data_IF_836627845892
#
_entry.id   IF_836627845892
#
_cell.length_a   1.000
_cell.length_b   1.000
_cell.length_c   1.000
_cell.angle_alpha   90.00
_cell.angle_beta   90.00
_cell.angle_gamma   90.00
#
_symmetry.space_group_name_H-M   'P 1'
#
loop_
_entity.id
_entity.type
_entity.pdbx_description
1 polymer ?
#
# COMPACT_ATOMS: atom_id res chain seq x y z
N UNK A 1 -45.86 -10.34 -11.33
CA UNK A 1 -44.94 -9.75 -11.28
C UNK A 1 -43.93 -9.77 -12.65
N UNK A 2 -43.58 -8.39 -12.83
CA UNK A 2 -42.86 -8.15 -14.20
C UNK A 2 -40.98 -8.97 -13.58
N UNK A 3 -40.64 -9.71 -14.22
CA UNK A 3 -39.71 -10.25 -13.84
C UNK A 3 -38.18 -9.33 -14.86
N UNK A 4 -37.55 -9.10 -13.94
CA UNK A 4 -36.48 -8.24 -14.87
C UNK A 4 -35.67 -9.18 -15.71
N UNK A 5 -35.46 -8.98 -16.49
CA UNK A 5 -34.29 -9.49 -17.66
C UNK A 5 -33.62 -8.37 -18.53
N UNK A 6 -32.39 -9.08 -18.28
CA UNK A 6 -31.32 -8.43 -19.82
C UNK A 6 -31.15 -9.26 -20.82
N UNK A 7 -30.37 -8.43 -22.16
CA UNK A 7 -29.87 -8.80 -22.95
C UNK A 7 -28.60 -9.08 -22.97
N UNK A 8 -27.84 -9.90 -23.55
CA UNK A 8 -26.75 -10.21 -23.87
C UNK A 8 -25.64 -9.34 -23.21
N UNK A 9 -25.43 -7.96 -24.03
CA UNK A 9 -24.86 -6.84 -23.97
C UNK A 9 -25.01 -6.46 -22.81
N UNK A 10 -26.15 -6.30 -21.87
CA UNK A 10 -26.63 -6.07 -20.60
C UNK A 10 -25.95 -6.86 -19.76
N UNK A 11 -26.55 -8.01 -19.45
CA UNK A 11 -25.49 -9.08 -19.14
C UNK A 11 -23.99 -8.96 -18.71
N UNK A 12 -23.46 -8.95 -19.94
CA UNK A 12 -21.88 -8.52 -20.50
C UNK A 12 -21.20 -7.46 -19.69
N UNK A 13 -22.03 -6.34 -19.02
CA UNK A 13 -21.86 -5.23 -18.78
C UNK A 13 -21.73 -5.17 -17.58
N UNK A 14 -22.74 -5.91 -16.46
CA UNK A 14 -23.21 -6.14 -15.54
C UNK A 14 -22.43 -7.01 -14.66
N UNK A 15 -21.80 -8.64 -15.35
CA UNK A 15 -20.72 -9.11 -15.15
C UNK A 15 -19.53 -8.29 -14.70
N UNK A 16 -18.74 -7.74 -16.07
CA UNK A 16 -17.77 -6.73 -16.20
C UNK A 16 -17.52 -6.02 -14.69
N UNK A 17 -18.68 -5.10 -14.71
CA UNK A 17 -18.72 -4.03 -13.66
C UNK A 17 -18.76 -4.97 -12.21
N UNK A 18 -19.59 -5.87 -11.64
CA UNK A 18 -19.74 -6.79 -10.79
C UNK A 18 -18.32 -7.52 -10.43
N UNK A 19 -17.35 -8.01 -11.44
CA UNK A 19 -16.24 -8.30 -11.11
C UNK A 19 -14.86 -7.39 -10.10
N UNK A 20 -15.30 -6.39 -11.49
CA UNK A 20 -14.19 -5.45 -10.97
C UNK A 20 -14.93 -4.80 -9.55
N UNK A 21 -16.74 -4.90 -9.38
CA UNK A 21 -16.64 -4.14 -8.30
C UNK A 21 -16.33 -5.21 -6.86
N UNK A 22 -16.24 -6.48 -7.01
CA UNK A 22 -15.69 -7.47 -6.01
C UNK A 22 -14.62 -7.29 -5.87
N UNK A 23 -13.58 -6.54 -6.44
CA UNK A 23 -11.91 -6.57 -6.22
C UNK A 23 -12.10 -5.13 -5.84
N UNK A 24 -12.54 -3.87 -6.23
CA UNK A 24 -12.49 -3.05 -5.26
C UNK A 24 -12.74 -2.95 -4.09
N UNK A 25 -14.09 -3.58 -3.39
CA UNK A 25 -14.53 -4.40 -2.35
C UNK A 25 -13.19 -5.11 -1.73
N UNK A 26 -12.49 -5.80 -1.92
CA UNK A 26 -11.36 -6.19 -0.95
C UNK A 26 -10.30 -5.51 -0.94
N UNK A 27 -9.96 -4.55 -1.80
CA UNK A 27 -8.94 -3.66 -1.28
C UNK A 27 -9.39 -2.52 -0.73
N UNK A 28 -10.97 -1.94 -0.85
CA UNK A 28 -11.23 -1.08 0.23
C UNK A 28 -11.32 -1.77 1.61
N UNK A 29 -11.31 -2.90 1.63
CA UNK A 29 -11.12 -3.57 3.23
C UNK A 29 -10.05 -3.57 3.33
N UNK A 30 -9.10 -4.08 2.73
CA UNK A 30 -7.64 -4.07 2.78
C UNK A 30 -7.02 -2.81 3.70
N UNK A 31 -7.61 -2.05 2.58
CA UNK A 31 -7.05 -0.47 2.78
C UNK A 31 -7.43 -0.17 4.30
N UNK A 32 -8.75 -0.61 5.05
CA UNK A 32 -9.35 -0.03 6.84
C UNK A 32 -8.29 -0.77 7.29
N UNK A 33 -7.62 -2.15 6.75
CA UNK A 33 -7.24 -3.10 7.84
C UNK A 33 -5.62 -2.28 7.94
N UNK A 34 -5.27 -2.19 7.15
CA UNK A 34 -3.83 -1.50 7.30
C UNK A 34 -3.40 0.02 7.42
N UNK A 35 -4.74 0.57 7.28
CA UNK A 35 -4.29 2.13 7.79
C UNK A 35 -4.04 2.36 8.89
N UNK A 36 -3.62 3.17 9.49
CA UNK A 36 -2.95 3.36 11.06
C UNK A 36 -3.89 4.23 11.72
N UNK A 37 -4.80 4.60 10.82
CA UNK A 37 -5.58 5.61 11.39
C UNK A 37 -7.12 5.09 11.51
N UNK A 38 -7.18 4.04 10.75
CA UNK A 38 -8.70 3.03 10.08
C UNK A 38 -9.52 4.28 9.83
N UNK A 39 -9.14 5.03 8.77
CA UNK A 39 -9.71 5.74 8.01
C UNK A 39 -10.34 5.20 6.80
N UNK A 40 -11.75 5.62 6.25
CA UNK A 40 -12.10 5.19 5.29
C UNK A 40 -12.10 6.34 4.23
N UNK A 41 -11.73 6.08 2.99
CA UNK A 41 -11.17 7.07 1.62
C UNK A 41 -12.65 7.32 1.14
N UNK A 42 -13.02 8.51 1.95
CA UNK A 42 -14.55 9.10 1.47
C UNK A 42 -14.71 9.11 -0.54
N UNK A 43 -13.94 9.09 -1.21
CA UNK A 43 -14.03 8.80 -2.51
C UNK A 43 -14.32 7.79 -3.54
N UNK A 44 -13.58 6.89 -2.59
CA UNK A 44 -13.96 5.58 -3.23
C UNK A 44 -15.17 5.28 -3.12
N UNK A 45 -16.30 5.38 -1.94
CA UNK A 45 -17.59 4.95 -1.41
C UNK A 45 -18.25 6.30 -2.27
N UNK A 46 -17.79 7.00 -2.67
CA UNK A 46 -18.40 8.27 -3.55
C UNK A 46 -18.82 7.76 -4.54
N UNK A 47 -17.49 6.98 -5.14
CA UNK A 47 -17.50 6.56 -6.61
C UNK A 47 -18.41 5.23 -7.01
N UNK A 48 -18.65 4.09 -5.74
CA UNK A 48 -19.46 3.20 -5.34
C UNK A 48 -20.80 3.35 -5.51
N UNK A 49 -21.39 4.65 -4.34
CA UNK A 49 -22.72 5.39 -4.20
C UNK A 49 -22.87 5.32 -5.70
N UNK A 50 -22.30 6.25 -6.41
CA UNK A 50 -22.59 6.56 -8.19
C UNK A 50 -22.44 5.44 -8.69
N UNK A 51 -21.83 4.68 -8.67
CA UNK A 51 -21.85 3.38 -9.83
C UNK A 51 -23.25 2.65 -9.30
N UNK A 52 -24.11 2.60 -7.85
CA UNK A 52 -24.98 2.30 -7.65
C UNK A 52 -25.88 3.00 -8.38
N UNK A 53 -26.11 4.42 -8.10
CA UNK A 53 -27.61 5.23 -8.67
C UNK A 53 -27.61 4.76 -9.86
N UNK A 54 -26.65 4.38 -10.83
CA UNK A 54 -26.86 4.30 -12.31
C UNK A 54 -26.96 2.42 -12.22
N UNK A 55 -26.91 1.66 -11.22
CA UNK A 55 -27.52 0.59 -11.44
C UNK A 55 -28.51 0.58 -11.10
N UNK A 56 -29.46 1.47 -9.83
CA UNK A 56 -30.78 1.50 -9.40
C UNK A 56 -31.74 2.37 -10.72
N UNK A 57 -30.84 3.47 -12.06
CA UNK A 57 -31.80 3.83 -13.12
C UNK A 57 -32.14 2.55 -13.80
N UNK A 58 -30.97 1.28 -13.97
CA UNK A 58 -31.21 0.95 -14.88
C UNK A 58 -32.67 0.15 -14.52
N UNK A 59 -32.38 -0.29 -13.13
CA UNK A 59 -33.45 -1.26 -12.64
C UNK A 59 -34.99 -0.75 -12.83
N UNK A 60 -34.65 0.41 -12.10
CA UNK A 60 -36.23 1.50 -12.49
C UNK A 60 -36.94 1.70 -13.46
N UNK A 61 -35.78 1.61 -14.75
CA UNK A 61 -36.25 0.96 -16.17
C UNK A 61 -37.01 0.15 -16.90
N UNK A 62 -36.48 -0.66 -16.12
CA UNK A 62 -36.47 -2.48 -16.33
C UNK A 62 -37.83 -2.91 -15.47
N UNK A 63 -38.13 -2.07 -14.72
CA UNK A 63 -39.42 -2.61 -13.99
C UNK A 63 -40.48 -1.63 -13.80
N UNK A 64 -40.35 -0.67 -15.05
CA UNK A 64 -41.28 0.44 -15.53
C UNK A 64 -41.77 0.96 -14.32
N UNK A 65 -41.02 0.83 -13.52
CA UNK A 65 -41.43 2.68 -12.68
C UNK A 65 -41.00 4.09 -12.87
N UNK A 66 -39.79 4.06 -14.05
CA UNK A 66 -39.69 5.17 -14.97
C UNK A 66 -39.72 4.86 -16.15
N UNK A 67 -40.38 6.09 -16.79
CA UNK A 67 -39.99 5.66 -18.57
C UNK A 67 -38.93 5.65 -19.08
N UNK A 68 -38.84 4.77 -20.06
CA UNK A 68 -37.86 4.05 -21.14
C UNK A 68 -37.55 5.72 -21.56
N UNK A 69 -36.19 5.63 -21.53
CA UNK A 69 -36.10 7.21 -22.01
C UNK A 69 -35.35 6.70 -23.50
N UNK A 70 -34.63 5.86 -24.06
CA UNK A 70 -34.25 5.69 -25.52
C UNK A 70 -33.28 3.90 -25.37
N UNK A 71 -33.30 3.38 -26.60
CA UNK A 71 -33.24 2.00 -26.85
C UNK A 71 -31.90 1.54 -26.29
N UNK A 72 -30.78 2.24 -26.47
CA UNK A 72 -29.27 2.40 -25.61
C UNK A 72 -29.52 3.20 -24.43
N UNK A 73 -30.64 3.64 -23.36
CA UNK A 73 -30.32 4.15 -21.97
C UNK A 73 -29.90 3.54 -21.46
N UNK A 74 -30.25 2.16 -21.47
CA UNK A 74 -29.64 1.22 -20.11
C UNK A 74 -28.30 0.93 -20.01
N UNK A 75 -27.81 0.22 -21.76
CA UNK A 75 -26.26 -0.16 -21.79
C UNK A 75 -25.53 1.36 -21.45
N UNK A 76 -26.07 2.56 -21.75
CA UNK A 76 -25.11 3.58 -21.66
C UNK A 76 -25.22 4.37 -19.67
N UNK A 77 -26.06 3.46 -19.17
CA UNK A 77 -26.16 3.72 -18.18
C UNK A 77 -25.37 2.72 -17.16
N UNK A 78 -25.24 1.24 -17.65
CA UNK A 78 -24.21 0.59 -17.40
C UNK A 78 -23.07 0.87 -17.77
N UNK A 79 -22.09 1.64 -18.73
CA UNK A 79 -21.12 1.91 -18.96
C UNK A 79 -20.74 2.99 -17.98
N UNK A 80 -21.42 4.14 -17.73
CA UNK A 80 -21.16 5.09 -16.39
C UNK A 80 -20.95 4.31 -15.25
N UNK A 81 -22.20 3.57 -14.77
CA UNK A 81 -21.66 2.44 -13.67
C UNK A 81 -20.69 1.85 -13.70
N UNK A 82 -20.02 1.36 -14.75
CA UNK A 82 -18.66 0.83 -14.80
C UNK A 82 -17.92 1.54 -14.74
N UNK A 83 -17.61 2.96 -15.10
CA UNK A 83 -16.57 3.87 -15.24
C UNK A 83 -16.43 4.54 -13.80
N UNK A 84 -17.64 4.67 -13.08
CA UNK A 84 -17.57 4.47 -11.59
C UNK A 84 -16.82 3.88 -11.09
N UNK A 85 -16.92 2.23 -11.13
CA UNK A 85 -16.33 1.39 -10.83
C UNK A 85 -14.47 1.30 -10.57
N UNK A 86 -14.18 2.00 -11.85
CA UNK A 86 -12.79 2.01 -12.27
C UNK A 86 -12.38 2.61 -11.76
N UNK A 87 -12.61 4.18 -11.48
CA UNK A 87 -12.62 5.12 -10.46
C UNK A 87 -12.19 4.83 -9.22
N UNK A 88 -13.09 4.17 -8.77
CA UNK A 88 -12.79 3.23 -7.14
C UNK A 88 -11.65 2.61 -7.29
N UNK A 89 -11.55 1.48 -8.56
CA UNK A 89 -10.06 1.24 -8.36
C UNK A 89 -9.24 1.43 -8.18
N UNK A 90 -8.94 2.38 -8.95
CA UNK A 90 -7.75 3.36 -9.49
C UNK A 90 -7.49 3.91 -7.58
N UNK A 91 -8.77 4.62 -7.21
CA UNK A 91 -8.59 5.36 -5.90
C UNK A 91 -8.23 4.11 -4.84
N UNK A 92 -8.59 3.41 -4.85
CA UNK A 92 -8.50 2.12 -4.02
C UNK A 92 -7.17 1.51 -4.12
N UNK A 93 -6.33 1.16 -5.23
CA UNK A 93 -4.77 0.98 -5.67
C UNK A 93 -4.27 2.56 -5.02
N UNK A 94 -4.54 3.50 -5.24
CA UNK A 94 -3.40 4.93 -4.61
C UNK A 94 -3.14 5.04 -3.57
N UNK A 95 -4.23 4.88 -2.78
CA UNK A 95 -4.88 4.50 -1.20
C UNK A 95 -4.06 3.56 -1.25
N UNK A 96 -4.07 2.17 -1.29
CA UNK A 96 -2.98 1.07 -0.99
C UNK A 96 -1.40 1.17 -0.96
N UNK A 97 -0.80 1.48 -2.31
CA UNK A 97 0.13 2.04 -2.36
C UNK A 97 0.96 2.79 -1.14
N UNK A 98 0.16 4.45 -1.10
CA UNK A 98 0.52 4.72 -0.35
C UNK A 98 0.97 4.28 1.35
N UNK A 99 -0.59 3.64 1.92
CA UNK A 99 -0.10 3.04 3.32
C UNK A 99 0.52 2.51 3.39
N UNK A 100 1.01 1.17 2.30
CA UNK A 100 2.14 0.26 2.56
C UNK A 100 3.33 1.10 2.91
N UNK A 101 3.09 1.43 1.65
CA UNK A 101 4.91 2.83 1.49
C UNK A 101 5.16 3.39 2.63
N UNK A 102 4.09 3.89 3.16
CA UNK A 102 4.32 4.89 4.38
C UNK A 102 4.71 3.63 5.69
N UNK A 103 3.75 1.89 5.65
CA UNK A 103 3.92 1.46 6.47
C UNK A 103 5.57 0.68 6.54
N UNK A 104 6.00 0.57 5.15
CA UNK A 104 7.24 0.13 5.25
C UNK A 104 8.44 1.21 5.37
N UNK A 105 8.15 2.50 5.63
CA UNK A 105 8.97 3.18 5.98
C UNK A 105 8.83 3.58 7.92
N UNK A 106 7.40 3.28 8.09
CA UNK A 106 7.56 3.61 9.81
C UNK A 106 8.23 2.45 10.54
N UNK A 107 7.65 0.97 9.73
CA UNK A 107 8.55 -0.28 10.63
C UNK A 107 10.45 -0.24 10.69
N UNK A 108 10.55 0.30 9.71
CA UNK A 108 11.92 0.24 9.41
C UNK A 108 12.90 1.20 10.15
N UNK A 109 11.97 2.53 10.79
CA UNK A 109 11.99 3.93 11.32
C UNK A 109 13.22 3.61 12.53
N UNK A 110 12.98 2.51 13.21
CA UNK A 110 13.76 2.33 14.26
C UNK A 110 14.96 1.29 14.29
N UNK A 111 15.09 1.17 13.16
CA UNK A 111 16.08 0.17 12.99
C UNK A 111 17.59 1.36 12.69
N UNK A 112 18.40 0.52 13.41
CA UNK A 112 20.06 0.69 12.75
C UNK A 112 20.14 0.19 10.72
N UNK A 113 21.00 1.33 10.54
CA UNK A 113 21.44 0.66 9.16
C UNK A 113 21.91 -0.38 9.01
N UNK A 114 22.87 -0.79 10.26
CA UNK A 114 23.46 -2.37 10.06
C UNK A 114 22.73 -3.61 10.40
N UNK A 115 21.60 -2.90 11.06
CA UNK A 115 20.65 -4.04 11.71
C UNK A 115 19.83 -4.45 9.95
N UNK A 116 19.35 -2.92 9.51
CA UNK A 116 18.59 -3.39 8.12
C UNK A 116 19.45 -4.19 6.89
N UNK A 117 20.56 -4.33 6.57
CA UNK A 117 21.83 -4.26 6.20
C UNK A 117 22.06 -5.82 6.30
N UNK A 118 22.25 -6.36 7.67
CA UNK A 118 22.28 -7.62 7.88
C UNK A 118 21.28 -8.63 7.68
N UNK A 119 20.19 -8.18 8.43
CA UNK A 119 18.82 -8.37 8.33
C UNK A 119 17.77 -8.94 7.28
N UNK A 120 17.96 -7.83 6.05
CA UNK A 120 17.59 -7.74 4.66
C UNK A 120 18.87 -6.95 3.76
N UNK A 121 19.65 -8.35 3.32
CA UNK A 121 20.78 -7.97 2.55
C UNK A 121 20.48 -6.71 1.33
N UNK A 122 19.12 -7.08 0.71
CA UNK A 122 18.64 -6.76 -0.47
C UNK A 122 18.28 -5.46 -0.47
N UNK A 123 17.87 -5.00 1.11
CA UNK A 123 17.20 -3.71 0.96
C UNK A 123 18.03 -2.76 0.36
N UNK A 124 19.27 -2.49 0.68
CA UNK A 124 20.19 -0.96 0.34
C UNK A 124 19.89 -1.33 -1.11
N UNK A 125 20.39 -2.81 -1.90
CA UNK A 125 20.29 -2.32 -3.23
C UNK A 125 19.14 -2.84 -4.11
N UNK A 126 17.82 -3.29 -4.23
CA UNK A 126 16.60 -3.40 -4.64
C UNK A 126 15.36 -3.05 -4.15
N UNK A 127 15.05 -3.10 -2.91
CA UNK A 127 14.37 -2.79 -2.28
C UNK A 127 13.69 -1.10 -2.43
N UNK A 128 15.12 -0.52 -1.86
CA UNK A 128 15.37 1.04 -1.56
C UNK A 128 14.67 1.47 -3.08
N UNK A 129 15.91 1.46 -4.06
CA UNK A 129 15.35 1.40 -5.28
C UNK A 129 14.38 1.58 -6.41
N UNK A 130 13.41 0.25 -6.01
CA UNK A 130 12.43 0.09 -6.44
C UNK A 130 11.22 1.22 -5.94
N UNK A 131 11.36 1.01 -4.48
CA UNK A 131 10.37 1.97 -4.50
C UNK A 131 9.91 3.39 -4.79
N UNK A 132 11.12 4.21 -4.90
CA UNK A 132 10.27 5.56 -6.57
C UNK A 132 10.51 5.27 -7.72
N UNK A 133 10.85 3.93 -7.84
CA UNK A 133 10.46 3.15 -9.37
C UNK A 133 8.97 3.15 -9.26
N UNK A 134 8.38 2.56 -8.43
CA UNK A 134 7.04 1.99 -8.57
C UNK A 134 6.38 3.38 -8.18
N UNK A 135 6.81 4.35 -7.69
CA UNK A 135 6.08 5.95 -7.57
C UNK A 135 6.31 6.56 -8.87
N UNK A 136 6.72 6.28 -9.65
CA UNK A 136 7.52 6.93 -11.04
C UNK A 136 6.08 6.04 -12.07
N UNK A 137 5.98 4.81 -12.26
CA UNK A 137 5.00 3.59 -12.83
C UNK A 137 3.59 4.06 -12.66
N UNK A 138 3.29 4.11 -11.56
CA UNK A 138 2.15 4.90 -10.92
C UNK A 138 2.14 5.99 -11.53
N UNK A 139 2.46 6.87 -11.70
CA UNK A 139 2.90 8.34 -12.00
C UNK A 139 2.27 8.26 -13.42
N UNK A 140 3.05 7.61 -14.24
CA UNK A 140 2.28 7.26 -15.94
C UNK A 140 1.50 6.59 -16.05
N UNK A 141 0.84 5.34 -15.11
CA UNK A 141 -0.14 4.57 -15.78
C UNK A 141 -1.77 5.56 -14.99
N UNK A 142 -1.33 6.94 -14.09
CA UNK A 142 -2.27 7.71 -13.68
C UNK A 142 -2.53 8.84 -14.94
N UNK A 143 -1.25 9.22 -15.46
CA UNK A 143 -1.04 10.44 -16.67
C UNK A 143 -1.81 9.78 -18.08
N UNK A 144 -1.59 8.33 -18.18
CA UNK A 144 -2.05 8.08 -19.52
C UNK A 144 -3.72 7.52 -19.26
N UNK A 145 -4.54 7.56 -18.12
CA UNK A 145 -5.46 7.09 -17.58
C UNK A 145 -6.38 7.97 -18.68
N UNK A 146 -7.01 7.03 -19.90
CA UNK A 146 -8.50 7.50 -20.09
C UNK A 146 -9.02 7.07 -19.87
N UNK A 147 -10.79 8.21 -19.30
CA UNK A 147 -12.02 7.05 -18.90
C UNK A 147 -12.74 6.99 -19.16
N UNK A 148 -12.53 7.13 -21.02
CA UNK A 148 -13.46 6.91 -21.90
C UNK A 148 -13.22 5.61 -22.67
N UNK A 149 -11.83 4.97 -22.18
CA UNK A 149 -11.66 3.69 -22.67
C UNK A 149 -10.78 3.04 -21.51
N UNK A 150 -11.60 1.77 -21.00
CA UNK A 150 -11.30 0.75 -20.09
C UNK A 150 -9.52 0.26 -20.56
N UNK A 151 -8.41 0.43 -20.15
CA UNK A 151 -7.47 -0.40 -20.02
C UNK A 151 -7.53 -1.30 -19.18
N UNK A 152 -7.76 -2.77 -19.53
CA UNK A 152 -7.16 -3.76 -18.88
C UNK A 152 -5.70 -4.06 -18.40
N UNK A 153 -4.80 -3.17 -19.57
CA UNK A 153 -3.18 -3.72 -19.25
C UNK A 153 -2.71 -2.92 -18.12
N UNK A 154 -3.22 -1.44 -18.22
CA UNK A 154 -2.71 -0.73 -16.93
C UNK A 154 -3.36 -0.76 -15.50
N UNK A 155 -4.58 -1.71 -15.81
CA UNK A 155 -4.65 -1.54 -14.35
C UNK A 155 -4.26 -2.95 -14.08
N UNK A 156 -4.08 -3.86 -14.38
CA UNK A 156 -3.26 -5.06 -14.55
C UNK A 156 -1.58 -4.97 -13.86
N UNK A 157 -0.93 -4.02 -14.50
CA UNK A 157 0.36 -3.42 -14.16
C UNK A 157 0.48 -2.81 -12.70
N UNK A 158 -0.70 -1.89 -12.92
CA UNK A 158 -1.01 -1.20 -11.38
C UNK A 158 -1.55 -2.23 -10.40
N UNK A 159 -1.90 -2.91 -10.44
CA UNK A 159 -2.69 -4.13 -9.68
C UNK A 159 -1.48 -4.83 -9.27
N UNK A 160 -0.10 -5.46 -10.29
CA UNK A 160 1.22 -6.01 -9.79
C UNK A 160 1.62 -5.29 -9.53
N UNK A 161 2.33 -3.96 -9.40
CA UNK A 161 3.04 -3.00 -8.92
C UNK A 161 2.67 -3.14 -7.17
N UNK A 162 1.33 -3.00 -6.89
CA UNK A 162 0.52 -2.87 -5.39
C UNK A 162 1.06 -4.64 -4.97
N UNK A 163 0.78 -5.51 -5.52
CA UNK A 163 1.26 -6.80 -4.76
C UNK A 163 2.87 -6.91 -4.53
N UNK A 164 3.24 -6.37 -5.69
CA UNK A 164 5.20 -6.28 -5.41
C UNK A 164 5.16 -5.72 -3.96
N UNK A 165 4.32 -4.18 -4.00
CA UNK A 165 4.91 -3.61 -2.99
C UNK A 165 4.31 -4.33 -1.58
N UNK A 166 2.75 -5.25 -1.56
CA UNK A 166 2.42 -5.84 -0.66
C UNK A 166 3.64 -6.91 0.18
N UNK A 167 4.46 -7.49 -1.27
CA UNK A 167 5.36 -8.87 -0.92
C UNK A 167 6.56 -7.90 -0.09
N UNK A 168 7.14 -6.94 -0.65
CA UNK A 168 8.00 -6.31 0.69
C UNK A 168 7.24 -5.87 1.63
N UNK A 169 6.48 -5.32 1.93
CA UNK A 169 6.06 -4.76 2.90
C UNK A 169 5.41 -6.26 4.25
N UNK A 170 5.38 -7.51 3.61
CA UNK A 170 5.12 -8.66 4.24
C UNK A 170 6.47 -9.16 4.76
N UNK A 171 7.91 -9.49 3.76
CA UNK A 171 9.02 -9.40 3.63
C UNK A 171 9.82 -9.03 4.88
N UNK A 172 9.61 -7.33 5.11
CA UNK A 172 9.79 -6.61 6.09
C UNK A 172 9.29 -6.77 7.40
N UNK A 173 7.87 -6.88 7.63
CA UNK A 173 7.57 -7.33 8.77
C UNK A 173 7.55 -8.71 9.42
N UNK A 174 7.80 -9.95 8.60
CA UNK A 174 8.15 -11.37 9.02
C UNK A 174 9.65 -11.16 9.66
N UNK A 175 10.69 -9.67 9.28
CA UNK A 175 12.13 -9.62 9.81
C UNK A 175 12.21 -8.57 11.00
N UNK A 176 11.15 -8.29 11.67
CA UNK A 176 10.98 -7.08 12.59
C UNK A 176 12.09 -7.75 13.76
N UNK A 177 11.40 -9.61 14.25
CA UNK A 177 11.71 -9.57 15.60
C UNK A 177 13.70 -9.54 15.27
N UNK A 178 13.96 -10.36 13.96
CA UNK A 178 15.07 -10.15 13.90
C UNK A 178 16.31 -9.13 13.86
N UNK A 179 15.54 -8.14 13.43
CA UNK A 179 16.23 -6.82 13.16
C UNK A 179 16.33 -6.11 14.99
N UNK A 180 15.13 -6.22 15.64
CA UNK A 180 15.00 -6.33 16.80
C UNK A 180 16.21 -6.98 17.75
N UNK A 181 16.26 -8.04 17.70
CA UNK A 181 17.21 -8.56 18.30
C UNK A 181 18.69 -8.70 17.92
N UNK A 182 19.01 -8.39 16.45
CA UNK A 182 20.22 -7.95 16.15
C UNK A 182 20.63 -6.32 16.27
N UNK A 183 20.19 -5.40 16.86
CA UNK A 183 19.93 -4.25 17.25
C UNK A 183 20.25 -4.07 19.07
N UNK A 184 19.62 -4.87 19.81
CA UNK A 184 19.82 -5.22 21.04
C UNK A 184 21.13 -5.82 21.37
N UNK A 185 21.83 -6.62 20.68
CA UNK A 185 22.73 -7.66 20.88
C UNK A 185 23.69 -6.57 20.44
N UNK A 186 23.84 -5.78 19.21
CA UNK A 186 25.08 -4.59 19.21
C UNK A 186 24.91 -3.25 20.08
N UNK A 187 23.91 -3.05 20.16
CA UNK A 187 23.87 -1.86 21.83
C UNK A 187 24.42 -2.31 22.83
N UNK A 188 24.18 -4.13 23.49
CA UNK A 188 25.21 -4.57 24.53
C UNK A 188 26.22 -4.50 24.47
N UNK A 189 26.63 -4.96 23.02
CA UNK A 189 28.18 -5.57 22.64
C UNK A 189 28.87 -4.22 23.12
N UNK A 190 28.29 -2.77 22.08
CA UNK A 190 28.73 -1.56 22.34
C UNK A 190 29.27 -1.00 23.92
N UNK A 191 27.73 -1.14 24.31
CA UNK A 191 28.10 -0.66 26.00
C UNK A 191 28.87 -1.70 27.32
N UNK A 192 29.26 -2.72 26.73
CA UNK A 192 30.37 -3.23 26.90
C UNK A 192 31.82 -3.45 26.93
N UNK A 193 31.87 -2.89 25.46
CA UNK A 193 33.04 -2.12 24.60
C UNK A 193 33.66 -1.20 25.49
N UNK A 194 32.10 0.33 25.86
CA UNK A 194 32.45 1.29 26.35
C UNK A 194 33.25 1.29 27.90
N UNK A 195 32.40 -0.09 28.18
CA UNK A 195 33.05 0.25 29.54
C UNK A 195 34.43 -0.24 30.00
N UNK A 196 34.93 -1.20 29.05
CA UNK A 196 36.06 -1.72 29.06
C UNK A 196 37.08 -0.85 28.88
N UNK A 197 36.66 0.08 27.17
CA UNK A 197 37.82 1.31 27.39
C UNK A 197 37.35 2.54 28.26
N UNK A 198 36.79 2.52 29.50
CA UNK A 198 36.50 3.80 30.54
C UNK A 198 37.47 2.51 31.71
N UNK A 199 37.50 1.12 31.70
CA UNK A 199 38.19 0.50 32.37
C UNK A 199 39.75 0.83 32.41
N UNK A 200 40.18 0.98 31.35
CA UNK A 200 41.14 0.79 30.65
C UNK A 200 42.10 2.37 30.83
N UNK A 201 41.07 3.48 30.72
CA UNK A 201 41.56 4.86 30.93
C UNK A 201 41.44 4.77 32.43
N UNK A 202 40.94 4.49 33.54
CA UNK A 202 41.24 4.35 35.01
C UNK A 202 42.52 4.03 35.27
N UNK A 203 42.91 2.53 34.66
CA UNK A 203 43.85 2.14 34.95
C UNK A 203 45.18 3.00 34.43
N UNK A 204 45.25 3.48 33.19
CA UNK A 204 46.24 4.42 32.80
C UNK A 204 46.29 5.60 33.39
N UNK A 205 44.95 6.29 33.80
CA UNK A 205 45.37 7.15 34.73
C UNK A 205 46.15 6.98 35.91
N UNK A 206 45.40 6.04 36.79
CA UNK A 206 46.44 5.53 37.96
C UNK A 206 47.58 5.14 38.07
N UNK A 207 48.30 4.56 36.64
CA UNK A 207 49.76 4.51 36.42
C UNK A 207 50.57 5.37 36.51
N UNK A 208 50.02 6.75 35.10
CA UNK A 208 50.87 7.91 35.61
C UNK A 208 50.53 9.05 36.69
N UNK A 209 49.53 8.67 37.43
CA UNK A 209 49.45 9.41 39.05
C UNK A 209 50.53 9.04 40.04
N UNK A 210 50.87 7.40 39.84
CA UNK A 210 51.62 6.34 40.44
C UNK A 210 52.91 7.03 40.33
N UNK A 211 53.77 7.13 39.22
CA UNK A 211 54.60 7.50 38.20
C UNK A 211 55.07 8.95 38.58
N UNK A 212 54.12 9.80 38.39
CA UNK A 212 54.04 11.18 38.84
C UNK A 212 54.49 11.39 40.61
N UNK A 213 53.73 10.63 41.28
CA UNK A 213 54.34 10.29 42.43
C UNK A 213 55.72 10.49 42.68
N UNK A 214 56.05 9.41 42.19
CA UNK A 214 57.58 8.68 42.35
C UNK A 214 58.62 9.78 42.03
N UNK A 215 58.45 10.60 41.00
CA UNK A 215 59.49 11.53 40.78
C UNK A 215 59.28 12.68 41.12
N UNK A 216 58.35 13.33 41.55
CA UNK A 216 58.24 14.52 42.72
C UNK A 216 58.60 13.84 44.24
N UNK A 217 58.23 12.74 44.51
CA UNK A 217 58.75 12.69 45.83
C UNK A 217 60.63 12.71 45.93
#
# INVERSE_FOLDING_TARGET
MNTISFNEQETAKIRETVELYLFVKELLIYNEIIDPNSYTFPQIINELKNAYDHFNRVLAEKLEITEKKSEDYSIKTLDKALGHIYRACYDALDWLSINITQDIKEELKSFSHEAIKEVIPTYYKEIRPALPQYERRITALRAEKDIASINDSDLTEYTQIVKDLSDIRQKIKDSVNALAEYDSKKKKESRLQDLKNILVGVIIGLIIAAVSWVLTS
#
